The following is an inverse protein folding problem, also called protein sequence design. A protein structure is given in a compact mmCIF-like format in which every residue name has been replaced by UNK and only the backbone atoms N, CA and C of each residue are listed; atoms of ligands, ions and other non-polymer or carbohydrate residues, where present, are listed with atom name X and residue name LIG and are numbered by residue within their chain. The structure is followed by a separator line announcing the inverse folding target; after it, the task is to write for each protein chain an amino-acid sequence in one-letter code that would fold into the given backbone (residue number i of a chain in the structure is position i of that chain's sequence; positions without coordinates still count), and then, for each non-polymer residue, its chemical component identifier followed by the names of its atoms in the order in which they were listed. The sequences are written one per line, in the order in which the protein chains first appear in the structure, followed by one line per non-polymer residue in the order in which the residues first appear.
data_IF_355765826589
#
_entry.id   IF_355765826589
#
_cell.length_a   1.000
_cell.length_b   1.000
_cell.length_c   1.000
_cell.angle_alpha   90.00
_cell.angle_beta   90.00
_cell.angle_gamma   90.00
#
_symmetry.space_group_name_H-M   'P 1'
#
loop_
_entity.id
_entity.type
_entity.pdbx_description
1 polymer ?
#
# COMPACT_ATOMS: atom_id res chain seq x y z
N UNK A 1 22.13 -13.97 -45.46
CA UNK A 1 23.26 -13.63 -44.56
C UNK A 1 22.93 -13.40 -43.53
N UNK A 2 23.46 -14.35 -42.94
CA UNK A 2 24.80 -14.37 -41.72
C UNK A 2 25.03 -12.83 -40.72
N UNK A 3 24.68 -13.20 -39.65
CA UNK A 3 25.17 -12.66 -38.20
C UNK A 3 25.41 -10.92 -38.32
N UNK A 4 25.10 -10.87 -36.70
CA UNK A 4 26.05 -10.82 -35.62
C UNK A 4 24.98 -10.22 -34.44
N UNK A 5 25.11 -11.08 -33.24
CA UNK A 5 25.22 -10.10 -32.11
C UNK A 5 26.53 -9.17 -31.87
N UNK A 6 26.19 -8.60 -31.25
CA UNK A 6 27.28 -7.81 -30.68
C UNK A 6 27.03 -7.08 -28.98
N UNK A 7 27.51 -7.99 -28.14
CA UNK A 7 27.83 -7.82 -26.79
C UNK A 7 28.88 -6.07 -26.84
N UNK A 8 28.18 -5.31 -26.15
CA UNK A 8 29.06 -4.22 -25.41
C UNK A 8 28.98 -4.44 -24.13
N UNK A 9 30.46 -4.22 -23.90
CA UNK A 9 31.65 -4.18 -22.83
C UNK A 9 31.70 -2.90 -22.63
N UNK A 10 30.89 -2.16 -21.03
CA UNK A 10 31.75 -0.69 -21.24
C UNK A 10 32.80 -1.01 -20.25
N UNK A 11 33.73 -0.81 -20.24
CA UNK A 11 34.66 -0.95 -19.52
C UNK A 11 34.62 1.04 -19.84
N UNK A 12 35.04 1.69 -18.56
CA UNK A 12 35.26 2.81 -18.58
C UNK A 12 36.00 3.25 -16.85
N UNK A 13 37.22 3.37 -16.99
CA UNK A 13 38.09 3.73 -15.85
C UNK A 13 37.48 5.33 -15.77
N UNK A 14 37.47 5.83 -14.51
CA UNK A 14 37.36 7.29 -13.81
C UNK A 14 38.27 6.90 -12.49
N UNK A 15 39.61 7.65 -13.07
CA UNK A 15 40.45 8.43 -12.05
C UNK A 15 40.14 9.42 -11.81
N UNK A 16 40.13 9.78 -10.94
CA UNK A 16 40.39 11.66 -10.64
C UNK A 16 40.96 11.51 -9.33
N UNK A 17 42.11 11.66 -9.37
CA UNK A 17 42.90 12.14 -8.21
C UNK A 17 42.39 13.97 -7.73
N UNK A 18 42.12 13.85 -6.49
CA UNK A 18 42.38 15.24 -5.28
C UNK A 18 43.45 14.69 -4.32
N UNK A 19 43.95 14.59 -4.34
CA UNK A 19 44.88 15.02 -3.24
C UNK A 19 45.66 16.83 -3.14
N UNK A 20 45.33 17.65 -2.45
CA UNK A 20 46.09 18.31 -1.91
C UNK A 20 45.43 19.31 -0.61
N UNK A 21 45.81 19.08 0.64
CA UNK A 21 46.31 19.79 1.84
C UNK A 21 45.71 20.98 2.34
N UNK A 22 45.14 21.04 3.69
CA UNK A 22 45.97 21.57 4.45
C UNK A 22 46.43 21.15 5.45
N UNK A 23 47.91 21.11 5.42
CA UNK A 23 48.88 21.27 6.90
C UNK A 23 49.77 22.37 6.69
N UNK A 24 49.77 23.73 7.18
CA UNK A 24 50.83 24.50 7.69
C UNK A 24 51.26 24.60 9.32
N UNK A 25 52.30 24.21 9.35
CA UNK A 25 53.74 24.28 9.41
C UNK A 25 53.55 25.27 10.38
N UNK A 26 54.56 24.76 11.31
CA UNK A 26 55.59 25.56 12.11
C UNK A 26 56.71 24.55 12.88
N UNK A 27 57.56 24.96 12.04
CA UNK A 27 58.79 24.19 12.15
C UNK A 27 59.81 25.41 13.05
N UNK A 28 60.41 25.04 14.41
CA UNK A 28 61.39 25.87 14.38
C UNK A 28 62.44 25.06 15.51
N UNK A 29 63.73 25.53 14.50
CA UNK A 29 65.06 24.93 15.01
C UNK A 29 65.37 25.00 16.39
N UNK A 30 66.46 23.80 16.65
CA UNK A 30 66.75 23.83 18.16
C UNK A 30 67.20 24.88 18.81
N UNK A 31 68.02 24.55 20.22
CA UNK A 31 69.79 23.70 19.96
C UNK A 31 69.69 22.81 20.70
N UNK A 32 70.65 22.06 20.85
CA UNK A 32 70.64 20.75 21.76
C UNK A 32 71.44 21.14 23.23
N UNK A 33 70.53 20.07 23.84
CA UNK A 33 71.93 20.33 25.30
C UNK A 33 70.77 18.55 26.15
N UNK A 34 72.01 18.24 26.17
CA UNK A 34 71.68 16.27 26.23
C UNK A 34 71.73 16.28 28.06
N UNK A 35 70.18 15.77 28.46
CA UNK A 35 70.19 15.22 29.38
C UNK A 35 69.43 13.73 29.47
N UNK A 36 69.53 12.51 29.73
CA UNK A 36 68.92 11.30 29.71
C UNK A 36 67.43 11.74 30.91
N UNK A 37 66.71 11.94 30.06
CA UNK A 37 64.82 11.70 31.02
C UNK A 37 64.31 10.62 29.92
N UNK A 38 63.98 9.31 30.76
CA UNK A 38 62.93 7.97 30.35
C UNK A 38 61.99 8.93 29.92
N UNK A 39 61.37 9.30 28.44
CA UNK A 39 60.02 9.23 28.04
C UNK A 39 59.18 8.14 28.67
N UNK A 40 58.24 8.89 28.70
CA UNK A 40 56.96 7.69 29.27
C UNK A 40 56.55 7.79 27.74
N UNK A 41 55.89 6.01 28.04
CA UNK A 41 55.61 5.07 27.36
C UNK A 41 55.35 5.93 26.10
N UNK A 42 54.98 5.51 24.79
CA UNK A 42 54.32 5.58 23.33
C UNK A 42 52.93 5.42 24.10
N UNK A 43 52.00 6.96 23.86
CA UNK A 43 50.62 7.02 23.82
C UNK A 43 50.15 6.42 22.74
N UNK A 44 50.10 5.36 22.49
CA UNK A 44 49.67 4.39 21.67
C UNK A 44 47.90 4.86 21.02
N UNK A 45 47.38 5.78 20.47
CA UNK A 45 46.75 6.50 20.08
C UNK A 45 45.65 5.36 19.65
N UNK A 46 44.80 4.59 20.51
CA UNK A 46 44.11 3.62 20.34
C UNK A 46 43.06 3.61 19.30
N UNK A 47 43.51 3.07 18.37
CA UNK A 47 42.97 3.44 17.35
C UNK A 47 41.17 2.47 16.93
N UNK A 48 40.09 3.16 17.83
CA UNK A 48 39.45 2.35 17.76
C UNK A 48 38.16 2.34 16.78
N UNK A 49 37.53 1.27 15.71
CA UNK A 49 36.33 0.85 14.86
C UNK A 49 35.44 1.46 15.12
N UNK A 50 34.81 1.09 13.52
CA UNK A 50 33.78 1.46 13.48
C UNK A 50 33.03 0.62 13.12
N UNK A 51 31.62 0.38 13.48
CA UNK A 51 31.20 -1.19 13.32
C UNK A 51 29.80 -0.38 12.02
N UNK A 52 29.57 -1.32 10.84
CA UNK A 52 28.85 -0.61 9.72
C UNK A 52 27.87 -1.62 9.92
N UNK A 53 26.69 -1.12 9.66
CA UNK A 53 25.40 -1.93 9.73
C UNK A 53 24.61 -1.57 8.57
N UNK A 54 24.52 -2.23 7.52
CA UNK A 54 23.73 -1.95 6.35
C UNK A 54 22.56 -2.75 5.96
N UNK A 55 21.17 -1.96 5.60
CA UNK A 55 20.20 -2.28 5.00
C UNK A 55 20.56 -2.15 3.06
N UNK A 56 20.81 -3.26 2.74
CA UNK A 56 21.28 -3.09 1.50
C UNK A 56 20.49 -3.39 0.48
N UNK A 57 18.88 -4.19 0.79
CA UNK A 57 17.78 -4.30 0.43
C UNK A 57 16.25 -3.95 0.95
N UNK A 58 15.03 -3.55 0.44
CA UNK A 58 13.73 -3.85 1.10
C UNK A 58 13.16 -5.24 1.12
N UNK A 59 13.89 -6.56 1.05
CA UNK A 59 13.43 -7.77 0.86
C UNK A 59 13.14 -7.91 2.35
N UNK A 60 12.19 -8.65 2.68
CA UNK A 60 11.80 -8.81 4.17
C UNK A 60 12.68 -9.57 5.12
N UNK A 61 13.45 -10.39 4.70
CA UNK A 61 14.39 -10.78 5.57
C UNK A 61 15.50 -9.80 5.67
N UNK A 62 15.63 -8.95 4.96
CA UNK A 62 16.81 -8.13 5.72
C UNK A 62 16.31 -7.20 6.37
N UNK A 63 14.79 -6.89 6.73
CA UNK A 63 14.47 -5.97 8.19
C UNK A 63 14.71 -6.80 9.35
N UNK A 64 14.64 -7.87 9.32
CA UNK A 64 14.86 -9.18 10.81
C UNK A 64 16.48 -8.92 10.91
N UNK A 65 17.09 -9.01 10.12
CA UNK A 65 18.61 -9.18 10.16
C UNK A 65 19.32 -7.29 10.47
N UNK A 66 19.03 -7.08 9.92
CA UNK A 66 19.11 -5.38 10.24
C UNK A 66 18.78 -5.02 11.64
N UNK A 67 17.82 -5.79 12.41
CA UNK A 67 17.69 -4.50 13.74
C UNK A 67 17.93 -6.15 14.03
N UNK A 68 18.22 -7.02 14.01
CA UNK A 68 19.00 -7.75 14.76
C UNK A 68 20.46 -7.61 15.32
N UNK A 69 21.07 -6.71 13.97
CA UNK A 69 22.54 -6.57 13.99
C UNK A 69 22.65 -4.80 14.82
N UNK A 70 21.62 -4.29 14.94
CA UNK A 70 21.11 -3.09 15.38
C UNK A 70 21.22 -3.48 17.20
N UNK A 71 20.31 -4.32 17.47
CA UNK A 71 20.51 -4.77 18.92
C UNK A 71 21.53 -5.67 19.29
N UNK A 72 22.70 -5.87 18.54
CA UNK A 72 24.04 -6.55 19.14
C UNK A 72 24.39 -5.73 19.21
N UNK A 73 24.88 -4.41 18.92
CA UNK A 73 25.63 -2.62 19.13
C UNK A 73 25.70 -3.25 20.63
N UNK A 74 25.08 -3.10 21.92
CA UNK A 74 25.52 -3.76 22.80
C UNK A 74 26.53 -4.23 23.45
N UNK A 75 26.31 -5.41 22.44
CA UNK A 75 27.26 -6.42 22.31
C UNK A 75 29.20 -6.55 21.90
N UNK A 76 29.42 -5.67 20.76
CA UNK A 76 30.29 -5.55 20.92
C UNK A 76 31.50 -5.09 21.84
N UNK A 77 32.67 -5.54 20.98
CA UNK A 77 34.14 -5.25 21.99
C UNK A 77 34.10 -4.19 22.17
N UNK A 78 35.34 -3.48 23.10
CA UNK A 78 35.63 -2.13 23.90
C UNK A 78 36.33 -1.68 22.36
N UNK A 79 36.97 -2.26 21.56
CA UNK A 79 37.44 -1.69 20.17
C UNK A 79 36.44 -1.20 19.22
N UNK A 80 35.19 -1.25 19.45
CA UNK A 80 33.96 -0.37 18.52
C UNK A 80 34.04 1.20 19.82
N UNK A 81 33.74 2.21 19.04
CA UNK A 81 33.39 3.27 19.73
C UNK A 81 32.63 4.44 18.70
N UNK A 82 32.46 3.52 17.44
CA UNK A 82 31.51 4.39 16.88
C UNK A 82 30.30 3.20 15.56
N UNK A 83 29.16 3.86 15.14
CA UNK A 83 28.31 2.79 14.78
C UNK A 83 27.95 3.70 13.48
N UNK A 84 28.01 2.67 12.51
CA UNK A 84 28.21 3.47 11.33
C UNK A 84 26.35 3.33 10.68
N UNK A 85 25.60 3.52 10.29
CA UNK A 85 24.17 2.92 9.61
C UNK A 85 24.22 3.46 8.65
N UNK A 86 23.69 2.34 7.25
CA UNK A 86 23.40 2.90 6.10
C UNK A 86 22.31 2.17 5.50
N UNK A 87 21.49 2.89 4.89
CA UNK A 87 19.82 3.03 4.45
C UNK A 87 20.58 3.11 2.89
N UNK A 88 20.55 2.76 2.01
CA UNK A 88 21.18 3.38 0.53
C UNK A 88 20.32 3.45 -0.49
N UNK A 89 19.23 2.72 -0.52
CA UNK A 89 17.72 2.27 -0.78
C UNK A 89 16.31 2.45 -0.41
N UNK A 90 16.10 2.86 0.75
CA UNK A 90 15.00 3.47 1.17
C UNK A 90 14.21 4.29 0.51
N UNK A 91 12.71 3.77 -0.05
CA UNK A 91 12.42 5.13 -0.53
C UNK A 91 12.91 5.80 -1.50
N UNK A 92 14.09 5.45 -2.17
CA UNK A 92 15.27 5.93 -3.17
C UNK A 92 16.12 7.57 -2.32
N UNK A 93 15.79 6.77 -0.97
CA UNK A 93 16.44 7.91 -0.15
C UNK A 93 17.86 7.23 -0.18
N UNK A 94 18.72 7.81 0.41
CA UNK A 94 20.33 7.43 0.75
C UNK A 94 20.98 8.02 2.11
N UNK A 95 20.11 7.40 2.85
CA UNK A 95 20.39 7.64 4.71
C UNK A 95 21.78 6.80 4.93
N UNK A 96 22.73 7.98 5.83
CA UNK A 96 23.65 7.25 6.14
C UNK A 96 23.83 8.45 7.85
N UNK A 97 24.45 7.87 8.71
CA UNK A 97 24.41 8.43 9.78
C UNK A 97 25.61 7.74 10.49
N UNK A 98 26.60 8.35 11.45
CA UNK A 98 27.70 8.18 12.14
C UNK A 98 27.38 8.61 13.89
N UNK A 99 27.25 7.68 14.62
CA UNK A 99 27.22 7.60 15.80
C UNK A 99 28.31 7.46 16.76
N UNK A 100 28.51 8.04 17.79
CA UNK A 100 29.11 7.45 19.05
C UNK A 100 28.66 6.19 19.59
N UNK A 101 29.01 5.43 20.00
CA UNK A 101 28.66 3.97 20.20
C UNK A 101 27.98 3.98 21.75
N UNK A 102 28.54 4.88 22.49
CA UNK A 102 27.81 5.30 24.04
C UNK A 102 26.61 5.70 23.32
N UNK A 103 26.34 7.29 22.93
CA UNK A 103 25.06 7.73 22.62
C UNK A 103 24.01 7.09 21.75
N UNK A 104 24.65 6.60 20.80
CA UNK A 104 24.00 5.22 20.28
C UNK A 104 23.23 4.66 20.96
N UNK A 105 23.72 3.48 22.29
CA UNK A 105 23.15 2.75 23.58
C UNK A 105 22.21 3.47 24.30
N UNK A 106 22.71 4.61 24.85
CA UNK A 106 21.87 5.40 25.47
C UNK A 106 20.76 6.08 25.45
N UNK A 107 20.38 6.41 24.07
CA UNK A 107 19.46 7.52 23.92
C UNK A 107 18.78 6.78 22.38
N UNK A 108 19.64 6.30 21.09
CA UNK A 108 19.34 5.57 20.09
C UNK A 108 18.35 4.27 19.91
N UNK A 109 19.25 3.72 20.14
CA UNK A 109 18.60 1.73 20.83
C UNK A 109 17.37 1.93 21.60
N UNK A 110 17.24 2.19 22.90
CA UNK A 110 15.95 2.52 23.80
C UNK A 110 14.87 2.87 22.82
N UNK A 111 15.05 3.83 22.05
CA UNK A 111 13.98 4.77 20.91
C UNK A 111 13.22 3.87 19.56
N UNK A 112 14.31 2.90 19.42
CA UNK A 112 13.85 1.99 18.39
C UNK A 112 13.24 0.41 19.04
N UNK A 113 13.82 -0.15 20.12
CA UNK A 113 13.39 -1.19 20.80
C UNK A 113 11.97 -0.93 21.46
N UNK A 114 11.50 0.20 21.84
CA UNK A 114 9.88 0.51 22.13
C UNK A 114 8.97 0.47 21.18
N UNK A 115 9.20 -0.56 20.48
CA UNK A 115 7.80 -0.72 19.24
C UNK A 115 6.50 -1.17 19.73
N UNK A 116 6.04 0.23 20.20
CA UNK A 116 4.51 -0.05 20.22
C UNK A 116 3.97 0.08 19.02
N UNK A 117 3.53 -1.10 19.06
CA UNK A 117 2.35 -1.95 18.10
C UNK A 117 1.13 -1.71 18.33
N UNK A 118 0.82 -1.21 19.51
CA UNK A 118 -0.84 -0.48 19.79
C UNK A 118 -1.53 0.04 18.54
N UNK A 119 -0.65 0.58 17.72
CA UNK A 119 -1.57 1.84 17.09
C UNK A 119 -3.11 0.45 15.83
N UNK A 120 -3.28 1.54 16.59
CA UNK A 120 -5.05 0.94 16.17
C UNK A 120 -5.48 1.06 14.86
N UNK A 121 -5.13 0.33 14.09
CA UNK A 121 -5.50 0.35 12.36
C UNK A 121 -7.08 -0.11 12.25
N UNK A 122 -7.72 -0.44 13.72
CA UNK A 122 -8.79 -0.79 13.26
C UNK A 122 -9.90 -0.38 12.00
N UNK A 123 -10.21 -0.93 10.95
CA UNK A 123 -11.03 -0.13 10.53
C UNK A 123 -12.55 -0.92 10.96
N UNK A 124 -13.17 0.71 11.33
CA UNK A 124 -14.37 0.52 11.81
C UNK A 124 -15.69 0.74 10.79
N UNK A 125 -16.87 0.32 11.23
CA UNK A 125 -17.71 0.09 10.16
C UNK A 125 -18.17 2.10 9.84
N UNK A 126 -18.12 2.83 10.66
CA UNK A 126 -18.31 4.18 10.78
C UNK A 126 -17.42 4.92 9.64
N UNK A 127 -16.14 4.03 9.15
CA UNK A 127 -14.89 4.28 8.57
C UNK A 127 -15.91 4.38 6.60
N UNK A 128 -17.19 3.99 6.88
CA UNK A 128 -17.96 3.98 5.72
C UNK A 128 -17.94 5.35 4.73
N UNK A 129 -16.70 5.35 3.70
CA UNK A 129 -17.49 6.40 2.52
C UNK A 129 -17.20 5.66 1.17
N UNK A 130 -17.50 6.16 0.35
CA UNK A 130 -18.28 5.97 -1.30
C UNK A 130 -17.25 5.20 -1.64
N UNK A 131 -17.14 4.23 -2.49
CA UNK A 131 -15.75 4.00 -3.09
C UNK A 131 -16.32 4.24 -4.69
N UNK A 132 -15.80 4.69 -5.11
CA UNK A 132 -15.53 5.28 -6.77
C UNK A 132 -15.13 4.29 -7.84
N UNK A 133 -16.17 3.42 -8.48
CA UNK A 133 -15.19 2.54 -9.60
C UNK A 133 -15.36 3.69 -10.88
N UNK A 134 -14.05 3.93 -11.41
CA UNK A 134 -14.07 5.03 -12.97
C UNK A 134 -12.76 4.30 -13.87
N UNK A 135 -13.30 5.42 -14.77
CA UNK A 135 -12.93 5.06 -16.16
C UNK A 135 -11.11 4.69 -15.64
N UNK A 136 -10.21 5.24 -15.13
CA UNK A 136 -8.86 5.19 -14.61
C UNK A 136 -8.67 3.32 -15.00
N UNK A 137 -9.51 2.53 -14.82
CA UNK A 137 -9.42 1.41 -14.63
C UNK A 137 -9.64 0.64 -15.79
N UNK A 138 -8.71 -0.34 -16.08
CA UNK A 138 -9.13 -1.00 -17.72
C UNK A 138 -10.84 -2.07 -17.10
N UNK A 139 -10.97 -1.82 -18.30
CA UNK A 139 -12.48 -2.43 -18.89
C UNK A 139 -12.16 -4.14 -18.35
N UNK A 140 -11.18 -5.11 -18.34
CA UNK A 140 -11.18 -6.03 -17.87
C UNK A 140 -11.00 -6.07 -16.20
N UNK A 141 -10.39 -4.88 -15.49
CA UNK A 141 -10.48 -4.72 -14.44
C UNK A 141 -11.96 -4.66 -13.83
N UNK A 142 -12.67 -3.33 -14.85
CA UNK A 142 -14.16 -3.08 -14.20
C UNK A 142 -15.25 -4.64 -14.43
N UNK A 143 -14.51 -5.47 -15.34
CA UNK A 143 -15.69 -6.55 -15.54
C UNK A 143 -15.32 -7.80 -14.38
N UNK A 144 -14.35 -7.89 -14.06
CA UNK A 144 -13.58 -8.61 -13.20
C UNK A 144 -14.33 -7.97 -11.73
N UNK A 145 -14.08 -6.52 -11.71
CA UNK A 145 -15.04 -5.92 -10.53
C UNK A 145 -16.00 -6.00 -9.99
N UNK A 146 -17.13 -5.55 -11.15
CA UNK A 146 -18.44 -6.04 -11.33
C UNK A 146 -18.94 -7.13 -11.20
N UNK A 147 -18.34 -8.62 -11.59
CA UNK A 147 -18.78 -9.24 -11.34
C UNK A 147 -18.36 -9.92 -10.31
N UNK A 148 -17.43 -10.13 -9.78
CA UNK A 148 -16.59 -10.82 -8.46
C UNK A 148 -17.20 -10.00 -7.28
N UNK A 149 -17.98 -8.53 -7.51
CA UNK A 149 -18.52 -8.02 -5.89
C UNK A 149 -19.53 -8.25 -5.95
N UNK A 150 -20.40 -8.27 -7.15
CA UNK A 150 -22.14 -8.00 -6.84
C UNK A 150 -22.77 -9.66 -7.15
N UNK A 151 -21.52 -10.35 -7.87
CA UNK A 151 -22.32 -11.92 -8.03
C UNK A 151 -22.62 -12.76 -6.99
N UNK A 152 -23.55 -13.59 -6.40
CA UNK A 152 -24.69 -13.80 -5.28
C UNK A 152 -25.08 -12.52 -4.39
N UNK A 153 -24.90 -11.53 -4.43
CA UNK A 153 -26.03 -10.60 -3.94
C UNK A 153 -27.27 -10.67 -3.78
N UNK A 154 -27.71 -10.51 -2.86
CA UNK A 154 -29.24 -10.43 -2.33
C UNK A 154 -30.04 -9.51 -2.88
N UNK A 155 -31.22 -9.58 -3.57
CA UNK A 155 -32.27 -8.76 -4.15
C UNK A 155 -33.68 -9.00 -3.83
N UNK A 156 -33.86 -7.99 -3.69
CA UNK A 156 -35.75 -8.44 -2.64
C UNK A 156 -36.63 -8.40 -4.30
N UNK A 157 -37.44 -9.05 -4.14
CA UNK A 157 -38.34 -9.55 -5.48
C UNK A 157 -38.82 -7.96 -5.62
N UNK A 158 -39.28 -7.08 -4.94
CA UNK A 158 -39.70 -5.76 -5.27
C UNK A 158 -39.17 -5.03 -5.98
N UNK A 159 -37.49 -4.98 -5.92
CA UNK A 159 -36.91 -4.54 -6.54
C UNK A 159 -36.77 -5.17 -8.33
N UNK A 160 -36.43 -6.21 -7.92
CA UNK A 160 -35.67 -7.09 -9.50
C UNK A 160 -36.88 -7.37 -10.36
N UNK A 161 -37.99 -8.16 -9.73
CA UNK A 161 -39.71 -8.55 -10.64
C UNK A 161 -40.48 -7.12 -10.71
N UNK A 162 -40.29 -6.21 -10.05
CA UNK A 162 -41.25 -5.33 -9.93
C UNK A 162 -40.72 -3.85 -10.59
N UNK A 163 -39.69 -3.18 -9.42
CA UNK A 163 -39.15 -1.79 -9.91
C UNK A 163 -38.34 -1.80 -11.47
N UNK A 164 -37.12 -2.70 -11.41
CA UNK A 164 -36.37 -3.15 -12.31
C UNK A 164 -37.06 -3.62 -13.59
N UNK A 165 -38.10 -4.08 -13.47
CA UNK A 165 -38.60 -4.85 -14.70
C UNK A 165 -39.84 -4.19 -15.03
N UNK A 166 -40.42 -3.35 -14.66
CA UNK A 166 -41.31 -2.01 -15.05
C UNK A 166 -40.57 -1.24 -16.08
N UNK A 167 -39.39 -0.84 -14.95
CA UNK A 167 -38.49 0.49 -15.54
C UNK A 167 -38.03 0.07 -16.87
N UNK A 168 -38.01 -1.19 -17.58
CA UNK A 168 -37.44 -2.13 -17.92
C UNK A 168 -38.31 -1.88 -19.23
N UNK A 169 -39.69 -2.64 -18.76
CA UNK A 169 -40.80 -2.36 -19.73
C UNK A 169 -41.13 -1.14 -19.89
N UNK A 170 -41.02 0.20 -19.74
CA UNK A 170 -40.99 1.15 -20.06
C UNK A 170 -40.19 1.55 -21.32
N UNK A 171 -39.34 1.06 -21.30
CA UNK A 171 -37.70 1.30 -22.37
C UNK A 171 -38.49 0.27 -23.66
N UNK A 172 -38.78 -1.10 -23.67
CA UNK A 172 -38.70 -1.95 -24.32
C UNK A 172 -39.68 -1.84 -25.69
N UNK A 173 -39.27 -1.87 -26.58
CA UNK A 173 -40.30 -1.81 -27.92
C UNK A 173 -40.98 -3.28 -28.44
N UNK A 174 -40.08 -4.52 -27.99
CA UNK A 174 -40.05 -5.55 -28.16
C UNK A 174 -38.94 -6.80 -27.86
N UNK A 175 -38.04 -6.49 -27.79
CA UNK A 175 -36.72 -7.24 -27.37
C UNK A 175 -36.77 -7.59 -25.80
N UNK A 176 -36.15 -8.69 -25.79
CA UNK A 176 -35.45 -8.89 -24.26
C UNK A 176 -34.55 -8.50 -23.95
N UNK A 177 -34.12 -7.55 -24.28
CA UNK A 177 -32.99 -6.59 -23.61
C UNK A 177 -33.15 -4.75 -24.81
N UNK A 178 -32.72 -4.51 -23.92
CA UNK A 178 -32.70 -2.57 -24.14
C UNK A 178 -31.26 -2.67 -24.14
N UNK A 179 -31.16 -1.74 -24.79
CA UNK A 179 -29.63 -1.05 -25.38
C UNK A 179 -29.91 0.99 -25.94
N UNK A 180 -28.69 1.30 -25.10
CA UNK A 180 -28.68 3.05 -25.44
C UNK A 180 -29.28 3.67 -26.61
N UNK A 181 -28.34 2.67 -27.62
CA UNK A 181 -28.75 3.40 -29.33
C UNK A 181 -29.73 3.10 -29.45
N UNK A 182 -30.73 2.13 -29.26
CA UNK A 182 -32.18 1.99 -29.22
C UNK A 182 -32.76 2.62 -28.77
N UNK A 183 -32.65 2.91 -27.77
CA UNK A 183 -33.38 3.62 -26.68
C UNK A 183 -33.27 5.02 -27.21
N UNK A 184 -32.69 5.34 -28.13
CA UNK A 184 -32.40 6.84 -28.37
C UNK A 184 -33.19 6.60 -29.63
N UNK A 185 -32.89 5.91 -30.68
CA UNK A 185 -33.74 5.89 -31.92
C UNK A 185 -35.35 5.95 -31.82
N UNK A 186 -35.42 5.48 -30.56
CA UNK A 186 -37.06 5.06 -30.47
C UNK A 186 -37.54 6.21 -29.12
N UNK A 187 -36.65 7.80 -29.14
CA UNK A 187 -36.92 8.72 -28.41
C UNK A 187 -37.28 8.27 -26.64
N UNK A 188 -36.29 7.20 -26.50
CA UNK A 188 -36.94 6.57 -24.77
C UNK A 188 -35.19 6.97 -24.20
N UNK A 189 -34.30 7.73 -24.66
CA UNK A 189 -33.49 8.00 -23.94
C UNK A 189 -33.82 8.50 -22.52
N UNK A 190 -34.57 9.32 -22.05
CA UNK A 190 -34.72 9.80 -20.55
C UNK A 190 -35.38 8.09 -19.70
N UNK A 191 -36.00 7.49 -20.20
CA UNK A 191 -36.23 6.13 -19.87
C UNK A 191 -35.37 5.17 -19.26
N UNK A 192 -34.24 5.01 -20.58
CA UNK A 192 -33.00 4.30 -20.19
C UNK A 192 -32.33 4.84 -19.23
N UNK A 193 -32.06 6.14 -19.20
CA UNK A 193 -31.11 6.73 -18.21
C UNK A 193 -31.16 6.48 -16.93
N UNK A 194 -33.30 5.95 -16.95
CA UNK A 194 -33.58 6.22 -15.39
C UNK A 194 -33.46 4.43 -15.00
N UNK A 195 -33.60 3.72 -15.74
CA UNK A 195 -33.15 2.01 -15.96
C UNK A 195 -31.66 2.09 -15.69
N UNK A 196 -31.24 2.98 -16.11
CA UNK A 196 -29.20 2.80 -15.89
C UNK A 196 -29.20 3.53 -13.95
N UNK A 197 -30.05 4.73 -14.01
CA UNK A 197 -29.88 5.31 -12.34
C UNK A 197 -30.39 4.09 -11.55
N UNK A 198 -31.24 3.74 -11.88
CA UNK A 198 -32.02 2.51 -10.83
C UNK A 198 -30.97 1.32 -10.95
N UNK A 199 -30.51 0.81 -11.84
CA UNK A 199 -29.46 0.05 -11.68
C UNK A 199 -27.94 0.85 -10.77
N UNK A 200 -27.22 1.63 -10.77
CA UNK A 200 -26.25 2.24 -10.06
C UNK A 200 -26.52 2.29 -8.95
N UNK A 201 -27.86 3.10 -8.52
CA UNK A 201 -28.64 3.34 -7.03
C UNK A 201 -28.46 2.03 -6.27
N UNK A 202 -28.89 0.87 -6.89
CA UNK A 202 -29.36 -0.44 -5.97
C UNK A 202 -27.74 -0.62 -5.66
N UNK A 203 -26.99 -0.65 -6.63
CA UNK A 203 -25.54 -1.23 -6.33
C UNK A 203 -24.49 -0.57 -5.76
N UNK A 204 -25.04 0.60 -5.42
CA UNK A 204 -24.57 1.87 -4.55
C UNK A 204 -24.99 1.29 -3.04
N UNK A 205 -26.43 1.73 -3.12
CA UNK A 205 -26.92 1.32 -1.77
C UNK A 205 -26.59 -0.13 -0.90
N UNK A 206 -26.58 -1.33 -1.87
CA UNK A 206 -26.24 -2.53 -1.19
C UNK A 206 -24.13 -2.81 -1.24
N UNK A 207 -24.14 -2.13 -1.87
CA UNK A 207 -22.12 -2.35 -1.67
C UNK A 207 -21.25 -0.69 -1.42
N UNK A 208 -21.97 0.01 -0.82
CA UNK A 208 -20.95 1.85 -0.93
C UNK A 208 -20.27 1.50 -1.48
N UNK A 209 -20.58 1.15 -3.29
CA UNK A 209 -20.02 1.05 -4.30
C UNK A 209 -20.55 2.41 -5.22
N UNK A 210 -20.43 3.48 -5.90
CA UNK A 210 -20.20 3.97 -6.86
C UNK A 210 -19.78 3.98 -7.96
N UNK A 211 -20.54 3.24 -9.41
CA UNK A 211 -20.14 3.58 -10.49
C UNK A 211 -20.33 4.75 -11.30
N UNK A 212 -19.28 5.30 -11.64
CA UNK A 212 -18.33 7.17 -12.16
C UNK A 212 -19.50 6.74 -13.60
N UNK A 213 -19.77 8.02 -13.80
CA UNK A 213 -20.45 8.29 -15.02
C UNK A 213 -19.56 8.14 -16.56
N UNK A 214 -18.22 7.85 -16.55
CA UNK A 214 -17.41 7.58 -17.05
C UNK A 214 -17.44 6.30 -17.87
N UNK A 215 -17.97 5.34 -16.75
CA UNK A 215 -18.59 3.69 -17.10
C UNK A 215 -19.92 3.98 -17.45
N UNK A 216 -20.09 3.90 -19.00
CA UNK A 216 -21.43 3.67 -19.56
C UNK A 216 -21.66 2.21 -19.95
N UNK A 217 -23.35 2.34 -19.13
CA UNK A 217 -23.76 0.84 -19.69
C UNK A 217 -24.86 1.25 -20.91
N UNK A 218 -24.09 0.44 -21.90
CA UNK A 218 -24.59 -0.08 -23.36
C UNK A 218 -26.16 -0.93 -23.43
N UNK A 219 -25.80 -1.86 -22.68
CA UNK A 219 -26.76 -2.95 -22.91
C UNK A 219 -27.32 -3.27 -22.12
N UNK A 220 -28.40 -3.03 -21.41
CA UNK A 220 -29.24 -4.45 -20.21
C UNK A 220 -30.13 -4.82 -20.49
N UNK A 221 -29.58 -6.30 -19.63
CA UNK A 221 -30.71 -7.53 -20.07
C UNK A 221 -31.12 -8.31 -18.84
N UNK A 222 -32.54 -8.22 -18.34
CA UNK A 222 -32.54 -9.13 -17.09
C UNK A 222 -33.32 -10.32 -16.84
N UNK A 223 -32.76 -11.30 -16.70
CA UNK A 223 -32.90 -12.98 -16.71
C UNK A 223 -33.88 -12.77 -15.24
N UNK A 224 -35.20 -13.37 -15.29
CA UNK A 224 -36.14 -13.40 -13.98
C UNK A 224 -36.17 -15.25 -14.17
N UNK A 225 -36.05 -16.07 -14.88
CA UNK A 225 -36.18 -17.30 -14.36
C UNK A 225 -35.11 -18.18 -14.30
N UNK A 226 -35.16 -19.42 -14.32
CA UNK A 226 -35.07 -19.96 -12.82
C UNK A 226 -34.21 -19.10 -11.84
N UNK A 227 -33.02 -18.62 -12.02
CA UNK A 227 -32.22 -17.64 -11.54
C UNK A 227 -32.16 -16.30 -11.92
N UNK A 228 -31.72 -15.26 -10.82
CA UNK A 228 -32.05 -13.79 -11.28
C UNK A 228 -30.27 -13.56 -11.80
N UNK A 229 -30.64 -13.17 -12.40
CA UNK A 229 -29.38 -12.39 -13.21
C UNK A 229 -29.44 -11.04 -14.05
N UNK A 230 -28.77 -10.02 -14.06
CA UNK A 230 -28.76 -9.16 -14.81
C UNK A 230 -27.14 -9.25 -15.30
N UNK A 231 -27.16 -9.23 -16.81
CA UNK A 231 -26.62 -9.17 -17.66
C UNK A 231 -26.53 -7.76 -18.38
N UNK A 232 -25.32 -7.12 -18.03
CA UNK A 232 -24.72 -5.39 -18.68
C UNK A 232 -23.58 -6.04 -19.63
N UNK A 233 -23.47 -4.64 -20.86
CA UNK A 233 -22.41 -3.94 -21.58
C UNK A 233 -22.07 -2.82 -20.96
N UNK A 234 -20.76 -2.72 -20.51
CA UNK A 234 -20.14 -1.42 -20.71
C UNK A 234 -19.36 -0.59 -21.37
N UNK A 235 -19.41 0.49 -21.48
CA UNK A 235 -18.00 1.48 -22.24
C UNK A 235 -17.13 2.07 -21.23
N UNK A 236 -16.43 1.84 -21.46
CA UNK A 236 -14.59 2.55 -20.72
C UNK A 236 -14.28 2.98 -21.32
N UNK A 237 -13.90 4.19 -21.88
CA UNK A 237 -12.72 5.21 -22.75
C UNK A 237 -13.61 4.57 -24.40
N UNK A 238 -12.78 4.03 -24.88
CA UNK A 238 -13.38 3.82 -25.99
C UNK A 238 -13.52 2.26 -26.46
N UNK A 239 -12.88 0.84 -25.58
CA UNK A 239 -13.82 -0.02 -25.71
C UNK A 239 -14.72 -0.68 -24.46
N UNK A 240 -15.41 -1.71 -25.22
CA UNK A 240 -16.26 -2.14 -25.00
C UNK A 240 -16.35 -3.22 -24.03
N UNK A 241 -17.53 -3.58 -23.07
CA UNK A 241 -17.39 -4.78 -22.74
C UNK A 241 -18.13 -5.88 -23.30
N UNK A 242 -17.56 -7.14 -23.32
CA UNK A 242 -18.58 -8.64 -23.79
C UNK A 242 -19.99 -8.61 -23.04
N UNK A 243 -19.79 -9.29 -22.15
CA UNK A 243 -21.01 -9.41 -21.45
C UNK A 243 -20.68 -9.32 -19.73
N UNK A 244 -21.02 -9.00 -19.52
CA UNK A 244 -20.87 -8.78 -17.58
C UNK A 244 -22.04 -9.34 -16.88
N UNK A 245 -22.08 -10.60 -16.17
CA UNK A 245 -23.33 -11.55 -15.41
C UNK A 245 -23.05 -11.15 -14.17
N UNK A 246 -23.81 -10.47 -13.28
CA UNK A 246 -24.81 -10.37 -12.10
C UNK A 246 -25.42 -11.48 -11.87
N UNK A 247 -25.37 -12.56 -11.06
CA UNK A 247 -25.72 -13.47 -10.33
C UNK A 247 -26.53 -12.86 -9.61
N UNK A 248 -28.11 -13.22 -9.05
CA UNK A 248 -28.38 -12.45 -8.21
C UNK A 248 -28.81 -13.61 -6.59
N UNK A 249 -28.97 -13.69 -5.80
CA UNK A 249 -29.42 -14.84 -4.42
C UNK A 249 -31.23 -14.28 -4.78
N UNK A 250 -31.98 -15.57 -4.03
CA UNK A 250 -33.09 -14.83 -3.40
C UNK A 250 -33.26 -14.86 -1.85
N UNK A 251 -33.66 -13.59 -1.20
CA UNK A 251 -33.33 -13.73 0.06
C UNK A 251 -33.93 -14.39 0.73
N UNK A 252 -33.86 -14.82 2.11
CA UNK A 252 -34.79 -15.85 3.02
C UNK A 252 -36.40 -14.85 3.19
N UNK A 253 -36.98 -15.56 3.31
CA UNK A 253 -38.39 -14.97 3.49
C UNK A 253 -38.49 -14.32 4.06
N UNK A 254 -37.94 -14.48 5.47
CA UNK A 254 -38.19 -13.26 6.38
C UNK A 254 -37.44 -12.12 6.75
N UNK A 255 -36.82 -11.97 5.49
CA UNK A 255 -35.42 -10.76 5.72
C UNK A 255 -36.27 -9.44 4.94
N UNK A 256 -36.10 -8.42 5.19
CA UNK A 256 -36.48 -7.09 5.39
C UNK A 256 -35.40 -6.46 4.17
N UNK A 257 -35.44 -5.30 3.84
CA UNK A 257 -34.91 -5.05 3.18
C UNK A 257 -33.16 -4.54 3.32
N UNK A 258 -33.07 -4.01 4.83
CA UNK A 258 -32.40 -3.93 5.67
C UNK A 258 -31.34 -5.04 6.13
N UNK A 259 -31.88 -5.78 6.48
CA UNK A 259 -31.34 -7.48 6.63
C UNK A 259 -30.83 -7.70 5.67
N UNK A 260 -31.46 -7.66 4.27
CA UNK A 260 -30.73 -7.57 2.73
C UNK A 260 -29.49 -7.26 2.36
N UNK A 261 -29.24 -5.13 2.78
CA UNK A 261 -28.77 -4.89 2.81
C UNK A 261 -27.16 -5.01 3.68
N UNK A 262 -27.38 -5.37 4.78
CA UNK A 262 -26.47 -5.80 6.03
C UNK A 262 -25.80 -6.98 5.39
N UNK A 263 -26.30 -8.23 5.06
CA UNK A 263 -25.63 -9.23 4.52
C UNK A 263 -24.94 -8.82 3.24
N UNK A 264 -25.65 -8.34 1.98
CA UNK A 264 -24.84 -7.81 0.94
C UNK A 264 -23.40 -6.82 1.31
N UNK A 265 -23.62 -5.84 2.06
CA UNK A 265 -22.37 -5.06 2.80
C UNK A 265 -21.44 -5.95 3.22
N UNK A 266 -21.69 -7.23 3.93
CA UNK A 266 -20.49 -8.18 4.54
C UNK A 266 -20.00 -9.10 3.65
N UNK A 267 -20.50 -9.21 3.02
CA UNK A 267 -20.32 -10.05 1.73
C UNK A 267 -19.59 -9.30 0.55
N UNK A 268 -19.37 -7.85 0.77
CA UNK A 268 -19.25 -6.87 -0.17
C UNK A 268 -17.08 -6.88 0.09
N UNK A 269 -16.08 -6.92 -0.87
CA UNK A 269 -14.95 -6.54 -0.75
C UNK A 269 -15.01 -5.90 0.15
N UNK A 270 -15.64 -4.33 0.75
CA UNK A 270 -15.31 -3.64 1.80
C UNK A 270 -14.73 -4.00 2.92
N UNK A 271 -15.89 -4.97 3.36
CA UNK A 271 -16.00 -5.22 4.91
C UNK A 271 -15.07 -6.44 5.04
N UNK A 272 -14.54 -7.53 3.78
CA UNK A 272 -13.84 -8.70 4.02
C UNK A 272 -12.50 -8.01 4.36
N UNK A 273 -12.12 -7.06 2.91
CA UNK A 273 -10.99 -6.46 3.78
C UNK A 273 -10.18 -5.63 4.85
N UNK A 274 -11.77 -5.02 5.41
CA UNK A 274 -11.73 -4.83 6.87
C UNK A 274 -11.42 -5.49 7.68
N UNK A 275 -12.13 -6.68 7.84
CA UNK A 275 -12.06 -8.40 8.54
C UNK A 275 -10.58 -8.47 8.48
N UNK A 276 -10.68 -9.23 7.15
CA UNK A 276 -8.71 -9.51 7.20
C UNK A 276 -7.97 -9.09 7.50
N UNK A 277 -8.07 -6.93 7.52
CA UNK A 277 -6.79 -6.61 8.05
C UNK A 277 -6.72 -6.33 9.25
N UNK A 278 -7.77 -6.31 10.12
CA UNK A 278 -8.41 -6.39 11.44
C UNK A 278 -7.92 -8.04 11.95
N UNK A 279 -8.19 -8.86 11.60
CA UNK A 279 -8.16 -10.23 11.70
C UNK A 279 -5.94 -10.51 11.55
N UNK A 280 -5.54 -9.92 10.71
CA UNK A 280 -4.52 -9.96 10.18
C UNK A 280 -3.49 -9.42 11.33
N UNK A 281 -3.30 -7.73 11.37
CA UNK A 281 -2.76 -7.38 12.19
C UNK A 281 -2.35 -8.34 13.04
N UNK A 282 -3.55 -8.87 14.04
CA UNK A 282 -3.71 -9.57 15.20
C UNK A 282 -2.50 -10.90 15.18
N UNK A 283 -2.19 -11.09 14.18
CA UNK A 283 -1.65 -12.51 13.70
C UNK A 283 -0.12 -12.22 14.66
N UNK A 284 0.17 -12.99 15.20
CA UNK A 284 1.51 -13.06 16.14
C UNK A 284 2.69 -13.15 14.38
N UNK A 285 2.73 -14.41 13.37
CA UNK A 285 3.33 -14.16 12.44
C UNK A 285 3.87 -12.47 11.84
N UNK A 286 2.26 -12.07 11.60
CA UNK A 286 2.44 -10.93 10.36
C UNK A 286 2.63 -9.48 11.57
N UNK A 287 2.38 -9.85 12.73
CA UNK A 287 2.75 -8.91 13.59
C UNK A 287 4.05 -8.57 13.99
N UNK A 288 4.83 -9.54 14.05
CA UNK A 288 6.08 -9.63 14.20
C UNK A 288 7.21 -8.98 13.25
N UNK A 289 6.46 -9.64 12.32
CA UNK A 289 7.43 -9.16 10.92
C UNK A 289 7.22 -7.24 10.33
N UNK A 290 5.65 -7.04 10.86
CA UNK A 290 5.78 -5.67 10.68
C UNK A 290 6.41 -5.07 11.89
N UNK A 291 6.53 -5.56 12.91
CA UNK A 291 7.66 -4.70 14.39
C UNK A 291 8.55 -4.66 13.43
N UNK A 292 9.59 -5.28 13.05
CA UNK A 292 10.54 -5.16 12.51
C UNK A 292 10.75 -4.10 11.62
N UNK A 293 10.04 -4.37 10.55
CA UNK A 293 9.61 -2.58 9.68
C UNK A 293 9.66 -1.81 9.81
N UNK A 294 8.26 -1.65 11.66
CA UNK A 294 8.42 -0.43 12.48
C UNK A 294 9.80 0.22 12.20
N UNK A 295 10.34 -1.04 13.17
CA UNK A 295 11.75 -1.00 13.88
C UNK A 295 12.68 -0.18 13.20
N UNK A 296 12.61 -0.77 11.82
CA UNK A 296 13.33 0.27 10.54
C UNK A 296 13.39 1.29 10.34
N UNK A 297 11.87 1.31 10.08
CA UNK A 297 11.09 3.25 10.05
C UNK A 297 12.01 3.82 11.24
N UNK A 298 12.01 3.52 12.11
CA UNK A 298 12.09 4.72 12.96
C UNK A 298 13.91 4.53 13.05
N UNK A 299 14.65 3.58 12.95
CA UNK A 299 15.85 4.04 12.66
C UNK A 299 16.28 5.05 11.57
N UNK A 300 15.41 4.20 10.14
CA UNK A 300 15.81 5.12 9.14
C UNK A 300 15.16 6.92 9.58
N UNK A 301 14.04 7.36 10.43
CA UNK A 301 13.60 8.84 10.94
C UNK A 301 14.80 9.04 11.62
N UNK A 302 15.24 8.44 12.32
CA UNK A 302 16.14 9.01 13.14
C UNK A 302 17.64 9.67 12.61
N UNK A 303 18.04 8.63 11.48
CA UNK A 303 19.09 9.06 10.64
C UNK A 303 18.69 10.00 9.58
N UNK A 304 17.44 10.61 9.41
CA UNK A 304 16.76 11.28 8.31
C UNK A 304 17.03 12.48 8.42
N UNK A 305 18.12 13.29 8.55
CA UNK A 305 17.94 14.73 8.70
C UNK A 305 17.28 15.75 8.01
N UNK A 306 16.73 15.18 6.86
CA UNK A 306 15.79 15.98 5.99
C UNK A 306 14.46 15.94 6.34
N UNK A 307 13.83 14.98 7.06
CA UNK A 307 12.53 14.36 7.29
C UNK A 307 11.19 14.16 6.29
N UNK A 308 12.51 13.53 5.12
CA UNK A 308 11.32 12.88 3.93
C UNK A 308 10.97 11.88 4.12
N UNK A 309 11.04 10.88 5.23
CA UNK A 309 10.80 9.72 5.40
C UNK A 309 9.32 9.58 5.90
N UNK A 310 8.73 10.26 6.80
CA UNK A 310 7.66 10.68 7.06
C UNK A 310 6.67 10.80 5.72
N UNK A 311 6.78 11.30 5.04
CA UNK A 311 5.71 11.34 3.17
C UNK A 311 5.83 10.15 2.51
N UNK A 312 6.52 9.07 2.42
CA UNK A 312 7.09 7.96 1.49
C UNK A 312 6.84 6.94 2.45
N UNK A 313 6.66 6.51 3.92
CA UNK A 313 6.85 5.55 4.72
C UNK A 313 5.44 4.93 4.60
N UNK A 314 4.43 5.68 4.60
CA UNK A 314 2.75 5.18 4.57
C UNK A 314 2.72 4.18 3.06
N UNK A 315 2.50 5.29 2.36
CA UNK A 315 2.43 4.63 0.70
C UNK A 315 3.18 3.35 0.87
N UNK A 316 4.19 3.31 1.17
CA UNK A 316 5.19 2.11 0.87
C UNK A 316 4.90 0.59 1.65
N UNK A 317 4.58 1.27 2.80
CA UNK A 317 4.14 0.31 3.86
C UNK A 317 2.55 -0.44 3.30
N UNK A 318 1.70 0.00 3.03
CA UNK A 318 0.87 0.01 2.21
C UNK A 318 1.16 -0.84 0.37
N UNK A 319 1.89 -0.42 -0.52
CA UNK A 319 1.91 -1.21 -1.38
C UNK A 319 2.79 -2.41 -1.37
N UNK A 320 3.89 -1.97 -0.92
CA UNK A 320 4.89 -3.26 -0.93
C UNK A 320 4.65 -4.44 -0.01
N UNK A 321 4.17 -4.13 1.16
CA UNK A 321 3.60 -5.17 2.65
C UNK A 321 2.17 -5.75 2.91
N UNK A 322 1.61 -4.60 3.32
CA UNK A 322 0.56 -4.91 3.97
C UNK A 322 -0.29 -5.70 2.78
N UNK A 323 -0.42 -4.70 1.60
CA UNK A 323 -1.23 -5.06 0.37
C UNK A 323 -1.21 -6.43 -0.15
N UNK A 324 0.25 -6.50 -0.41
CA UNK A 324 0.89 -8.21 -1.37
C UNK A 324 0.02 -8.95 -0.17
N UNK A 325 0.33 -8.56 1.47
CA UNK A 325 0.15 -10.12 2.18
C UNK A 325 -1.43 -10.36 2.11
N UNK A 326 -1.84 -9.02 2.40
CA UNK A 326 -3.62 -9.40 2.29
C UNK A 326 -4.51 -10.21 0.59
N UNK A 327 -3.76 -9.98 -0.58
CA UNK A 327 -3.73 -10.06 -1.46
C UNK A 327 -3.57 -11.65 -1.51
N UNK A 328 -2.36 -12.34 -1.02
CA UNK A 328 -2.63 -13.36 -0.73
C UNK A 328 -2.95 -13.93 0.26
N UNK A 329 -3.93 -13.96 0.83
CA UNK A 329 -4.74 -14.05 1.59
C UNK A 329 -6.04 -13.94 0.89
N UNK A 330 -6.56 -13.40 0.22
CA UNK A 330 -7.68 -13.17 -0.47
C UNK A 330 -7.38 -12.75 -1.78
N UNK A 331 -8.29 -13.21 -2.63
CA UNK A 331 -8.67 -13.20 -4.18
C UNK A 331 -9.05 -12.00 -4.80
N UNK A 332 -8.60 -10.60 -4.30
CA UNK A 332 -8.98 -9.29 -4.40
C UNK A 332 -8.25 -8.97 -5.74
N UNK A 333 -8.94 -8.26 -6.58
CA UNK A 333 -7.85 -7.64 -7.70
C UNK A 333 -7.20 -6.61 -7.26
N UNK A 334 -5.90 -6.29 -7.32
CA UNK A 334 -4.90 -5.67 -6.75
C UNK A 334 -5.39 -4.41 -6.85
N UNK A 335 -5.74 -3.60 -7.68
CA UNK A 335 -6.64 -2.54 -7.86
C UNK A 335 -7.65 -2.27 -6.70
N UNK A 336 -8.41 -2.96 -6.55
CA UNK A 336 -9.62 -2.97 -5.36
C UNK A 336 -8.47 -2.40 -4.03
N UNK A 337 -7.79 -3.30 -3.60
CA UNK A 337 -6.63 -3.08 -2.70
C UNK A 337 -6.59 -1.67 -2.90
N UNK A 338 -5.72 -1.47 -3.00
CA UNK A 338 -4.90 -0.14 -3.86
C UNK A 338 -5.71 1.00 -3.62
N UNK A 339 -7.13 1.06 -3.98
CA UNK A 339 -7.91 2.04 -3.71
C UNK A 339 -8.25 1.95 -2.51
N UNK A 340 -8.56 0.79 -1.68
CA UNK A 340 -9.01 0.77 -0.39
C UNK A 340 -7.92 1.22 0.43
N UNK A 341 -6.63 0.71 0.25
CA UNK A 341 -5.67 0.95 1.30
C UNK A 341 -5.19 2.23 0.99
N UNK A 342 -5.00 3.12 0.03
CA UNK A 342 -4.80 4.67 0.00
C UNK A 342 -5.86 5.47 0.24
N UNK A 343 -7.11 4.97 0.23
CA UNK A 343 -8.33 5.73 0.83
C UNK A 343 -8.77 5.68 2.55
N UNK A 344 -7.97 4.36 3.11
CA UNK A 344 -8.35 4.15 4.87
C UNK A 344 -7.25 3.81 5.69
N UNK A 345 -6.32 3.14 4.78
CA UNK A 345 -5.33 2.53 5.31
C UNK A 345 -3.57 3.52 5.51
N UNK A 346 -3.30 4.03 4.56
CA UNK A 346 -2.62 4.63 4.21
C UNK A 346 -2.64 6.58 5.04
N UNK A 347 -3.99 6.69 5.22
CA UNK A 347 -3.98 8.07 5.91
C UNK A 347 -4.05 7.78 7.39
N UNK A 348 -4.27 6.63 7.83
CA UNK A 348 -4.00 6.02 9.56
C UNK A 348 -2.33 5.51 9.39
N UNK A 349 -1.81 5.11 8.56
CA UNK A 349 -0.59 4.63 8.90
C UNK A 349 0.02 5.97 8.67
N UNK A 350 -0.23 7.28 7.99
CA UNK A 350 0.11 8.69 7.78
C UNK A 350 0.58 8.89 9.02
N UNK A 351 -0.31 8.72 9.92
CA UNK A 351 -1.05 9.61 11.33
C UNK A 351 0.62 9.28 12.47
N UNK A 352 -0.14 7.57 11.92
CA UNK A 352 0.84 6.74 12.95
C UNK A 352 2.50 7.50 12.94
N UNK A 353 3.17 6.95 11.54
CA UNK A 353 4.28 7.34 11.45
C UNK A 353 4.44 9.02 11.26
N UNK A 354 3.73 10.14 11.30
CA UNK A 354 3.71 11.20 11.95
C UNK A 354 4.45 11.75 13.11
N UNK A 355 3.31 10.57 14.32
CA UNK A 355 3.07 10.54 15.84
C UNK A 355 4.72 9.87 16.06
N UNK A 356 5.51 9.13 14.99
CA UNK A 356 6.63 7.89 15.80
C UNK A 356 7.83 9.85 15.29
N UNK A 357 7.52 10.23 13.94
CA UNK A 357 8.56 11.27 13.67
C UNK A 357 8.63 12.34 15.16
N UNK A 358 7.50 12.94 15.38
CA UNK A 358 7.27 13.78 16.72
C UNK A 358 8.10 13.19 18.06
N UNK A 359 7.79 11.92 18.16
CA UNK A 359 8.65 11.03 19.73
C UNK A 359 10.06 11.51 19.58
N UNK A 360 10.69 10.45 18.02
CA UNK A 360 11.94 10.73 18.00
C UNK A 360 12.87 12.07 17.94
N UNK A 361 12.14 13.05 17.56
CA UNK A 361 12.76 14.18 17.36
C UNK A 361 12.58 14.99 18.69
N UNK A 362 12.34 14.43 19.92
CA UNK A 362 12.61 15.13 21.03
C UNK A 362 13.23 14.53 21.78
#
# INVERSE_FOLDING_TARGET
MKTKTKKLLFFSVFSVALATNVALVSCAKAPSENNNMKQAGDNQKIQYKTKDIILDNNEESRYEKFISEINSISNLSQEYNKISIKIPQLFNLKLEKQFDRKDFEENVLPSINKADLSFNLELNDNDSSEFIVDGEMSLKEIEDFLEKQFNNYYVSQQFFLNDLAHAIENVKSKASKITEEKATKDGKSVEYKNVVTLIKNWLFDNSMIKISDNIKILEINQNKLPGWSLNLKVKVNDQTSKNIKLDFKKPNKDWDANKIKQENLTRGFIKKTKNKWNENIQKSKFAQKLEKIIQTLKVAIIIDDQKQITSKAAPFLWTNIISKYIASKTPFPKFILNKIGNKFIVPKLQKYISMLEEKLSK
#
